data_IF_934814188351
#
_entry.id   IF_934814188351
#
_cell.length_a   1.000
_cell.length_b   1.000
_cell.length_c   1.000
_cell.angle_alpha   90.00
_cell.angle_beta   90.00
_cell.angle_gamma   90.00
#
_symmetry.space_group_name_H-M   'P 1'
#
loop_
_entity.id
_entity.type
_entity.pdbx_description
1 polymer ?
#
# COMPACT_ATOMS: atom_id res chain seq x y z
N UNK A 1 4.40 1.19 -12.89
CA UNK A 1 5.31 2.14 -13.82
C UNK A 1 4.54 2.22 -15.26
N UNK A 2 4.37 0.98 -15.97
CA UNK A 2 3.36 1.25 -17.31
C UNK A 2 2.28 2.07 -17.38
N UNK A 3 1.45 2.35 -16.50
CA UNK A 3 0.65 3.30 -16.47
C UNK A 3 0.89 4.73 -16.01
N UNK A 4 1.76 5.17 -15.94
CA UNK A 4 2.40 6.12 -15.65
C UNK A 4 3.23 6.95 -17.13
N UNK A 5 3.67 5.71 -17.70
CA UNK A 5 4.51 5.83 -19.03
C UNK A 5 3.85 6.04 -19.88
N UNK A 6 2.35 5.48 -20.02
CA UNK A 6 1.11 5.36 -20.82
C UNK A 6 0.54 7.21 -20.87
N UNK A 7 1.23 7.93 -19.89
CA UNK A 7 0.48 9.52 -19.92
C UNK A 7 1.70 10.01 -20.47
N UNK A 8 2.85 9.44 -20.93
CA UNK A 8 4.19 10.40 -21.63
C UNK A 8 4.10 10.34 -22.95
N UNK A 9 4.80 10.90 -24.04
CA UNK A 9 4.95 10.29 -25.04
C UNK A 9 5.50 9.41 -25.60
N UNK A 10 4.75 8.64 -26.45
CA UNK A 10 5.94 7.28 -26.58
C UNK A 10 6.74 7.67 -27.48
N UNK A 11 7.37 9.02 -28.34
CA UNK A 11 8.51 8.98 -28.62
C UNK A 11 9.62 9.24 -27.69
N UNK A 12 9.36 9.44 -26.99
CA UNK A 12 10.39 9.45 -25.32
C UNK A 12 10.52 7.89 -24.59
N UNK A 13 9.48 7.07 -24.48
CA UNK A 13 9.26 5.73 -23.97
C UNK A 13 8.69 4.58 -24.56
N UNK A 14 8.62 4.81 -26.15
CA UNK A 14 8.02 3.92 -26.67
C UNK A 14 6.45 3.10 -26.30
N UNK A 15 6.10 2.45 -27.32
CA UNK A 15 4.73 2.42 -27.34
C UNK A 15 3.96 1.71 -26.56
N UNK A 16 3.12 2.01 -25.99
CA UNK A 16 2.56 1.41 -24.77
C UNK A 16 1.96 0.13 -24.43
N UNK A 17 2.42 -0.50 -23.87
CA UNK A 17 1.83 -2.15 -23.94
C UNK A 17 0.22 -2.44 -24.19
N UNK A 18 -0.20 -3.18 -24.44
CA UNK A 18 -1.54 -3.22 -25.24
C UNK A 18 -2.77 -3.35 -24.23
N UNK A 19 -3.89 -2.38 -23.97
CA UNK A 19 -5.01 -2.64 -23.17
C UNK A 19 -5.65 -3.37 -22.72
N UNK A 20 -5.34 -5.15 -23.56
CA UNK A 20 -5.58 -6.49 -23.06
C UNK A 20 -4.57 -7.04 -21.92
N UNK A 21 -3.31 -6.61 -21.98
CA UNK A 21 -2.24 -6.89 -21.08
C UNK A 21 -2.66 -5.98 -19.44
N UNK A 22 -2.85 -4.80 -19.98
CA UNK A 22 -3.29 -4.15 -18.17
C UNK A 22 -4.66 -4.83 -17.94
N UNK A 23 -5.36 -5.16 -18.75
CA UNK A 23 -6.70 -5.75 -18.37
C UNK A 23 -6.41 -7.53 -18.02
N UNK A 24 -5.71 -7.92 -18.26
CA UNK A 24 -5.17 -9.18 -17.41
C UNK A 24 -4.80 -9.12 -15.95
N UNK A 25 -3.57 -8.00 -15.70
CA UNK A 25 -3.19 -7.71 -14.85
C UNK A 25 -3.88 -7.47 -13.39
N UNK A 26 -4.78 -6.29 -14.05
CA UNK A 26 -5.94 -5.95 -12.89
C UNK A 26 -6.76 -7.48 -12.64
N UNK A 27 -7.08 -7.69 -13.62
CA UNK A 27 -7.85 -9.20 -13.45
C UNK A 27 -6.95 -10.35 -12.31
N UNK A 28 -5.94 -10.23 -12.34
CA UNK A 28 -4.56 -11.17 -11.93
C UNK A 28 -5.05 -10.45 -10.06
N UNK A 29 -4.57 -9.50 -9.99
CA UNK A 29 -4.78 -8.25 -8.77
C UNK A 29 -5.61 -8.68 -8.16
N UNK A 30 -7.11 -7.92 -8.80
CA UNK A 30 -8.70 -8.51 -8.06
C UNK A 30 -8.62 -9.76 -7.79
N UNK A 31 -8.04 -11.10 -8.68
CA UNK A 31 -7.96 -12.33 -7.69
C UNK A 31 -7.63 -12.82 -6.96
N UNK A 32 -6.42 -11.59 -6.41
CA UNK A 32 -5.93 -11.66 -5.22
C UNK A 32 -5.77 -11.01 -3.98
N UNK A 33 -7.21 -10.43 -4.26
CA UNK A 33 -8.15 -9.52 -3.20
C UNK A 33 -8.82 -10.25 -2.17
N UNK A 34 -8.34 -9.90 -0.89
CA UNK A 34 -8.73 -10.44 0.20
C UNK A 34 -10.12 -10.07 0.41
N UNK A 35 -11.24 -10.66 1.40
CA UNK A 35 -12.47 -10.45 1.41
C UNK A 35 -12.90 -9.09 1.61
N UNK A 36 -11.77 -8.48 2.52
CA UNK A 36 -12.34 -7.28 3.04
C UNK A 36 -11.39 -6.20 2.40
N UNK A 37 -11.23 -6.43 0.82
CA UNK A 37 -10.56 -5.40 0.08
C UNK A 37 -8.84 -5.21 0.43
N UNK A 38 -8.06 -5.85 0.85
CA UNK A 38 -6.81 -5.75 1.38
C UNK A 38 -6.23 -6.74 0.89
N UNK A 39 -4.67 -6.45 0.89
CA UNK A 39 -3.58 -7.12 -0.27
C UNK A 39 -2.42 -7.81 0.75
N UNK A 40 -2.08 -8.74 0.90
CA UNK A 40 -1.24 -9.72 1.52
C UNK A 40 -0.06 -9.55 -0.16
N UNK A 41 0.67 -10.70 0.22
CA UNK A 41 2.64 -10.79 -0.61
C UNK A 41 1.89 -11.47 -2.16
N UNK A 42 1.97 -12.89 -1.68
CA UNK A 42 1.75 -13.57 -3.27
C UNK A 42 0.53 -13.97 -3.48
N UNK A 43 -0.89 -14.10 -2.25
CA UNK A 43 -1.63 -14.72 -2.05
C UNK A 43 -2.65 -13.93 -1.13
N UNK A 44 -4.39 -14.37 -1.75
CA UNK A 44 -5.44 -14.12 -0.52
C UNK A 44 -5.00 -14.21 0.71
N UNK A 45 -4.78 -13.92 1.76
CA UNK A 45 -5.37 -14.55 3.44
C UNK A 45 -5.98 -15.78 3.28
N UNK A 46 -5.16 -16.80 3.55
CA UNK A 46 -6.20 -18.11 2.96
C UNK A 46 -6.43 -18.83 4.57
N UNK A 47 -5.85 -18.17 5.60
CA UNK A 47 -6.14 -18.65 6.92
C UNK A 47 -6.28 -17.62 8.15
N UNK A 48 -6.19 -17.83 9.17
CA UNK A 48 -6.66 -17.62 9.98
C UNK A 48 -5.10 -17.43 10.71
N UNK A 49 -5.08 -15.79 11.26
CA UNK A 49 -3.42 -15.24 12.21
C UNK A 49 -4.18 -16.23 13.60
N UNK A 50 -4.67 -17.09 13.97
CA UNK A 50 -4.52 -17.94 15.57
C UNK A 50 -3.52 -19.11 14.72
N UNK A 51 -3.14 -19.57 13.48
CA UNK A 51 -2.32 -20.49 12.91
C UNK A 51 -1.00 -19.97 13.12
N UNK A 52 -0.67 -18.60 13.60
CA UNK A 52 0.54 -18.56 13.77
C UNK A 52 1.34 -18.58 15.48
N UNK A 53 0.55 -19.16 16.30
CA UNK A 53 0.52 -20.17 17.37
C UNK A 53 1.30 -21.40 17.13
N UNK A 54 1.11 -21.66 16.06
CA UNK A 54 2.37 -23.16 15.04
C UNK A 54 3.61 -22.38 14.59
N UNK A 55 3.88 -21.53 14.85
CA UNK A 55 5.25 -20.86 14.37
C UNK A 55 6.76 -21.52 14.79
N UNK A 56 7.13 -22.24 14.25
CA UNK A 56 8.06 -23.32 14.98
C UNK A 56 9.72 -22.06 14.83
N UNK A 57 9.27 -21.07 14.20
CA UNK A 57 10.85 -20.22 14.29
C UNK A 57 10.53 -19.33 15.63
N UNK A 58 12.11 -19.56 16.02
CA UNK A 58 11.93 -18.52 17.11
C UNK A 58 12.73 -17.38 16.82
N UNK A 59 13.34 -17.02 15.31
CA UNK A 59 13.44 -15.81 15.20
C UNK A 59 12.96 -15.42 13.77
N UNK A 60 11.90 -15.73 13.60
CA UNK A 60 10.70 -14.77 12.77
C UNK A 60 9.51 -14.72 13.12
N UNK A 61 9.03 -13.89 13.16
CA UNK A 61 7.61 -13.46 13.68
C UNK A 61 6.41 -13.62 12.39
N UNK A 62 5.19 -13.95 12.25
CA UNK A 62 4.54 -13.71 11.15
C UNK A 62 4.66 -13.83 10.04
N UNK A 63 4.80 -15.14 10.27
CA UNK A 63 5.43 -15.92 8.82
C UNK A 63 4.49 -17.00 8.08
N UNK A 64 3.97 -17.63 9.26
CA UNK A 64 2.46 -19.26 8.89
C UNK A 64 1.62 -18.09 7.78
N UNK A 65 1.20 -16.81 7.89
CA UNK A 65 0.10 -15.93 7.24
C UNK A 65 0.55 -15.38 6.65
N UNK A 66 -0.18 -15.09 5.06
CA UNK A 66 0.10 -13.99 4.27
C UNK A 66 -0.48 -12.58 4.85
N UNK A 67 0.05 -11.93 5.59
CA UNK A 67 -1.06 -10.88 6.33
C UNK A 67 -1.04 -10.10 5.53
N UNK A 68 -2.28 -9.31 5.18
CA UNK A 68 -2.52 -7.90 3.96
C UNK A 68 -1.73 -7.17 4.67
N UNK A 69 -0.69 -6.31 4.41
CA UNK A 69 0.22 -4.74 4.28
C UNK A 69 -0.28 -3.71 3.94
N UNK A 70 -0.03 -2.73 4.53
CA UNK A 70 -0.66 -1.21 4.01
C UNK A 70 0.66 -1.37 2.60
N UNK A 71 1.71 -1.69 2.66
CA UNK A 71 2.43 -1.21 1.56
C UNK A 71 1.78 -1.75 -0.03
N UNK A 72 1.18 -3.08 0.36
CA UNK A 72 0.71 -3.91 -0.90
C UNK A 72 -0.34 -3.49 -1.40
N UNK A 73 -1.32 -3.03 -0.15
CA UNK A 73 -3.01 -2.71 -0.39
C UNK A 73 -2.75 -1.51 -1.04
N UNK A 74 -1.51 -0.19 -0.42
CA UNK A 74 -1.58 1.02 -1.12
C UNK A 74 -1.38 0.98 -2.71
N UNK A 75 -0.30 -0.13 -3.00
CA UNK A 75 0.68 -0.30 -4.31
C UNK A 75 -0.83 -0.97 -5.00
N UNK A 76 -1.34 -1.59 -4.91
CA UNK A 76 -2.89 -2.08 -6.03
C UNK A 76 -3.60 -0.79 -5.35
N UNK A 77 -3.87 -0.48 -4.78
CA UNK A 77 -5.10 0.67 -4.53
C UNK A 77 -4.47 1.80 -5.50
N UNK A 78 -3.05 1.96 -5.62
CA UNK A 78 -2.64 3.73 -6.69
C UNK A 78 -2.63 2.94 -7.95
N UNK A 79 -2.41 1.85 -8.32
CA UNK A 79 -2.92 0.89 -9.58
C UNK A 79 -3.81 0.93 -9.99
N UNK A 80 -4.92 0.86 -9.42
CA UNK A 80 -6.72 0.41 -9.79
C UNK A 80 -6.95 2.26 -9.89
N UNK A 81 -6.42 2.79 -9.24
CA UNK A 81 -7.27 4.10 -9.06
C UNK A 81 -6.50 4.86 -10.73
N UNK A 82 -5.61 5.09 -10.84
CA UNK A 82 -4.84 5.04 -12.31
C UNK A 82 -5.36 4.26 -13.43
N UNK A 83 -5.59 2.97 -13.37
CA UNK A 83 -6.20 1.72 -14.46
C UNK A 83 -7.56 2.99 -14.72
N UNK A 84 -8.20 2.74 -13.43
CA UNK A 84 -9.79 2.88 -13.29
C UNK A 84 -9.91 4.63 -14.46
N UNK A 85 -9.16 5.71 -14.36
CA UNK A 85 -9.07 6.61 -15.00
C UNK A 85 -8.83 6.59 -16.79
N UNK A 86 -8.02 5.46 -17.01
CA UNK A 86 -7.82 5.18 -18.16
C UNK A 86 -9.05 4.37 -19.13
N UNK A 87 -9.49 3.18 -17.93
CA UNK A 87 -10.49 2.62 -18.43
C UNK A 87 -11.37 2.70 -17.95
N UNK A 88 -12.57 3.61 -17.61
CA UNK A 88 -13.39 4.01 -16.55
C UNK A 88 -14.45 3.04 -16.60
N UNK A 89 -14.86 1.80 -17.56
CA UNK A 89 -15.73 1.27 -17.81
C UNK A 89 -15.46 -0.63 -17.41
N UNK A 90 -13.93 -1.05 -17.05
CA UNK A 90 -13.65 -2.23 -16.72
C UNK A 90 -13.78 -2.21 -15.67
N UNK A 91 -14.52 -2.95 -15.30
CA UNK A 91 -14.27 -3.56 -14.02
C UNK A 91 -14.97 -2.59 -12.42
N UNK A 92 -15.44 -1.67 -13.18
CA UNK A 92 -15.84 -0.38 -12.35
C UNK A 92 -16.35 -0.39 -10.82
N UNK A 93 -16.96 -1.79 -10.64
CA UNK A 93 -17.93 -1.76 -9.29
C UNK A 93 -17.34 -2.44 -8.49
N UNK A 94 -16.33 -3.45 -9.05
CA UNK A 94 -14.99 -4.38 -8.20
C UNK A 94 -13.97 -3.28 -7.79
N UNK A 95 -13.18 -2.25 -8.48
CA UNK A 95 -12.38 -1.68 -8.50
C UNK A 95 -12.84 -0.39 -6.84
N UNK A 96 -14.16 0.13 -7.98
CA UNK A 96 -14.55 0.68 -6.84
C UNK A 96 -14.58 0.49 -5.16
N UNK A 97 -15.75 -0.79 -5.21
CA UNK A 97 -15.23 -1.70 -4.25
C UNK A 97 -14.13 -1.43 -3.31
N UNK A 98 -13.17 -2.26 -4.22
CA UNK A 98 -11.38 -2.45 -3.69
C UNK A 98 -11.16 -0.96 -3.07
N UNK A 99 -10.55 -0.47 -3.84
CA UNK A 99 -9.99 1.29 -3.85
C UNK A 99 -10.81 1.68 -2.09
N UNK A 100 -12.23 1.65 -1.91
CA UNK A 100 -13.15 2.24 -1.01
C UNK A 100 -12.42 1.64 0.07
N UNK A 101 -12.43 0.19 0.24
CA UNK A 101 -12.03 -0.72 1.60
C UNK A 101 -10.74 -0.81 1.76
N UNK A 102 -9.64 -0.35 0.64
CA UNK A 102 -8.19 -0.58 0.60
C UNK A 102 -8.02 0.89 1.27
N UNK A 103 -8.35 2.03 1.16
CA UNK A 103 -7.87 3.56 1.43
C UNK A 103 -8.62 3.08 3.20
N UNK A 104 -9.84 2.64 3.52
CA UNK A 104 -10.42 2.40 5.09
C UNK A 104 -9.04 1.68 5.26
N UNK A 105 -8.67 0.36 5.40
CA UNK A 105 -7.66 -0.33 5.60
C UNK A 105 -6.83 0.18 6.03
N UNK A 106 -6.29 1.38 5.53
CA UNK A 106 -4.68 2.40 5.76
C UNK A 106 -5.29 3.11 6.50
N UNK A 107 -6.37 3.75 6.24
CA UNK A 107 -6.73 4.85 7.80
C UNK A 107 -6.55 3.68 8.87
N UNK A 108 -7.04 2.81 9.14
CA UNK A 108 -7.63 2.13 10.35
C UNK A 108 -5.86 0.94 11.04
N UNK A 109 -4.75 1.45 9.94
CA UNK A 109 -3.61 0.74 9.88
C UNK A 109 -3.04 1.40 10.82
N UNK A 110 -2.88 3.34 10.52
CA UNK A 110 -2.34 4.13 11.40
C UNK A 110 -2.36 4.16 12.77
N UNK A 111 -1.08 3.91 13.54
CA UNK A 111 -0.31 4.04 14.70
C UNK A 111 -1.13 5.51 15.32
N UNK A 112 -0.83 5.28 16.45
CA UNK A 112 -1.41 6.85 17.42
C UNK A 112 -0.55 7.92 17.27
N UNK A 113 0.86 7.93 16.75
CA UNK A 113 1.76 8.43 16.46
C UNK A 113 1.42 9.05 15.11
N UNK A 114 0.50 8.94 14.16
CA UNK A 114 0.42 9.04 12.67
C UNK A 114 1.56 8.35 11.81
N UNK A 115 2.65 7.32 12.44
CA UNK A 115 2.83 6.35 11.52
C UNK A 115 2.07 5.23 11.06
N UNK A 116 3.06 4.77 10.07
CA UNK A 116 2.20 3.35 9.61
C UNK A 116 3.82 2.47 9.89
N UNK A 117 3.63 1.03 10.40
CA UNK A 117 4.53 0.38 10.34
C UNK A 117 5.15 -0.32 9.59
N UNK A 118 6.46 -0.47 8.53
CA UNK A 118 6.65 -1.36 7.49
C UNK A 118 6.95 -2.27 7.46
N UNK A 119 6.06 -3.33 6.88
CA UNK A 119 6.40 -4.49 6.69
C UNK A 119 7.55 -5.32 5.87
N UNK A 120 8.01 -4.42 4.67
CA UNK A 120 8.68 -5.00 3.68
C UNK A 120 10.27 -4.00 3.57
N UNK A 121 10.72 -3.12 4.35
CA UNK A 121 11.14 -2.42 4.67
C UNK A 121 11.20 -1.34 6.18
N UNK A 122 12.69 -1.08 6.29
CA UNK A 122 12.77 -0.14 7.71
C UNK A 122 12.40 1.28 7.44
N UNK A 123 11.62 1.55 8.92
CA UNK A 123 10.37 1.03 9.22
C UNK A 123 9.27 1.84 9.26
N UNK A 124 9.16 2.80 9.67
CA UNK A 124 7.98 3.90 9.91
C UNK A 124 7.88 4.95 8.71
N UNK A 125 9.04 5.49 8.25
CA UNK A 125 9.68 6.36 7.61
C UNK A 125 8.75 5.68 6.14
N UNK A 126 9.16 4.45 5.54
CA UNK A 126 8.86 3.45 4.70
C UNK A 126 7.14 3.46 4.57
N UNK A 127 6.63 2.43 5.61
CA UNK A 127 5.50 2.61 5.86
C UNK A 127 4.65 3.45 5.68
N UNK A 128 5.11 4.98 6.50
CA UNK A 128 4.24 5.99 6.15
C UNK A 128 4.67 6.75 4.70
N UNK A 129 5.56 6.33 3.81
CA UNK A 129 5.53 6.66 2.84
C UNK A 129 4.39 6.25 1.91
N UNK A 130 4.26 4.56 2.45
CA UNK A 130 3.02 4.31 1.62
C UNK A 130 1.26 4.46 2.06
N UNK A 131 1.36 4.91 3.32
CA UNK A 131 0.31 5.43 4.01
C UNK A 131 -0.02 6.10 3.46
N UNK A 132 0.52 7.19 3.28
CA UNK A 132 -0.01 9.02 2.53
C UNK A 132 0.02 8.62 1.46
N UNK A 133 0.99 7.84 0.46
CA UNK A 133 0.54 7.42 -0.86
C UNK A 133 -0.79 7.22 -1.25
N UNK A 134 -0.94 6.14 -0.58
CA UNK A 134 -2.17 5.24 -0.62
C UNK A 134 -3.42 6.08 -0.48
N UNK A 135 -3.80 7.20 0.86
CA UNK A 135 -4.60 7.56 1.05
C UNK A 135 -4.34 8.86 -0.01
N UNK A 136 -3.37 9.54 -0.50
CA UNK A 136 -3.40 10.55 -1.52
C UNK A 136 -3.95 10.39 -2.62
N UNK A 137 -3.90 9.48 -3.13
CA UNK A 137 -4.78 8.40 -4.06
C UNK A 137 -5.87 7.88 -4.32
N UNK A 138 -6.70 7.86 -3.05
CA UNK A 138 -7.90 7.92 -2.68
C UNK A 138 -8.51 9.03 -2.61
N UNK A 139 -7.80 10.68 -3.02
CA UNK A 139 -8.24 12.03 -2.58
C UNK A 139 -8.23 12.65 -1.60
N UNK A 140 -7.18 11.77 -0.33
CA UNK A 140 -7.27 12.68 0.79
C UNK A 140 -6.32 13.26 0.25
N UNK A 141 -6.21 14.63 1.43
CA UNK A 141 -5.65 15.99 1.12
C UNK A 141 -5.16 16.23 2.92
N UNK A 142 -4.51 17.36 2.76
CA UNK A 142 -3.79 18.09 4.42
C UNK A 142 -5.07 18.40 4.69
N UNK A 143 -5.93 19.01 4.03
CA UNK A 143 -7.25 19.63 4.26
C UNK A 143 -8.11 18.89 4.91
N UNK A 144 -8.26 17.49 4.46
CA UNK A 144 -9.67 16.96 4.98
C UNK A 144 -9.28 15.78 5.46
N UNK A 145 -7.84 15.36 5.83
CA UNK A 145 -7.69 13.87 6.10
C UNK A 145 -7.12 14.27 7.66
N UNK A 146 -7.23 14.12 8.76
CA UNK A 146 -6.42 14.09 9.76
C UNK A 146 -5.45 13.05 9.57
N UNK A 147 -5.58 12.11 9.21
CA UNK A 147 -4.11 10.92 9.17
C UNK A 147 -3.07 11.61 8.51
N UNK A 148 -3.50 11.70 7.26
CA UNK A 148 -2.69 12.87 6.32
C UNK A 148 -1.43 13.95 7.39
N UNK A 149 -2.46 14.56 8.29
CA UNK A 149 -1.83 15.66 8.72
C UNK A 149 -0.73 14.95 9.99
N UNK A 150 -1.70 13.92 10.92
CA UNK A 150 -0.53 12.80 12.29
C UNK A 150 0.24 12.98 11.33
N UNK A 151 0.26 12.08 9.68
CA UNK A 151 1.48 11.56 9.30
C UNK A 151 2.54 12.54 9.41
N UNK A 152 2.45 13.85 8.63
CA UNK A 152 3.06 15.08 8.18
C UNK A 152 3.64 15.45 9.99
N UNK A 153 2.80 15.20 10.92
CA UNK A 153 3.57 16.09 12.26
C UNK A 153 4.64 14.82 12.55
N UNK A 154 4.64 13.65 12.39
CA UNK A 154 5.00 12.20 12.57
C UNK A 154 6.48 12.16 11.76
N UNK A 155 6.40 12.87 10.46
CA UNK A 155 8.02 12.83 9.87
C UNK A 155 8.70 13.88 10.29
N UNK A 156 7.92 15.33 10.41
CA UNK A 156 8.58 16.28 10.75
C UNK A 156 9.27 16.19 12.29
N UNK A 157 8.46 15.56 13.40
CA UNK A 157 9.24 15.62 14.47
C UNK A 157 10.18 13.97 14.28
N UNK A 158 10.83 14.14 13.40
CA UNK A 158 11.66 12.74 13.14
C UNK A 158 12.79 13.28 12.30
N UNK A 159 12.70 14.75 11.88
CA UNK A 159 13.83 15.04 10.93
C UNK A 159 15.18 15.46 11.56
N UNK A 160 16.34 14.57 11.15
CA UNK A 160 17.08 15.22 11.49
C UNK A 160 17.89 17.00 11.16
N UNK A 161 18.42 17.49 11.81
CA UNK A 161 19.60 18.56 11.89
C UNK A 161 19.83 19.10 10.73
N UNK A 162 20.24 18.14 9.82
CA UNK A 162 20.81 17.96 8.26
C UNK A 162 19.58 17.82 7.65
N UNK A 163 19.06 18.19 7.92
CA UNK A 163 17.56 18.15 6.66
C UNK A 163 16.60 16.53 6.34
N UNK A 164 17.60 15.49 6.87
CA UNK A 164 17.32 14.00 6.62
C UNK A 164 16.36 13.38 7.64
N UNK A 165 16.22 12.15 6.82
CA UNK A 165 15.55 11.17 8.08
C UNK A 165 16.46 9.39 7.64
N UNK A 166 16.16 9.23 9.13
CA UNK A 166 17.15 7.97 9.58
C UNK A 166 16.63 6.93 10.25
N UNK A 167 16.34 5.75 10.16
CA UNK A 167 16.18 4.80 11.22
C UNK A 167 17.08 3.28 11.39
N UNK A 168 17.24 2.56 12.29
CA UNK A 168 18.27 1.63 12.63
C UNK A 168 17.07 0.46 12.21
N UNK A 169 17.92 -0.80 11.52
CA UNK A 169 16.96 -1.87 11.50
C UNK A 169 16.03 -2.61 12.88
N UNK A 170 16.88 -1.45 13.77
CA UNK A 170 16.29 -2.01 15.38
C UNK A 170 15.14 -1.08 15.69
N UNK A 171 14.61 -0.66 14.70
CA UNK A 171 13.01 0.08 14.78
C UNK A 171 12.25 -0.76 14.03
N UNK A 172 12.81 -2.02 13.11
CA UNK A 172 11.56 -2.90 12.98
C UNK A 172 11.32 -4.05 14.25
N UNK A 173 12.52 -4.10 14.55
CA UNK A 173 12.52 -5.20 16.16
C UNK A 173 11.53 -4.13 17.55
N UNK A 174 12.00 -3.03 17.31
CA UNK A 174 11.55 -2.75 18.51
C UNK A 174 10.32 -1.88 18.68
N UNK A 175 10.16 -1.62 17.25
CA UNK A 175 9.03 -0.85 17.01
C UNK A 175 8.51 1.08 17.17
N UNK A 176 9.67 1.35 17.58
CA UNK A 176 10.07 2.81 17.93
C UNK A 176 10.78 3.41 17.10
#
# INVERSE_FOLDING_TARGET
ALLLLSKISPNLVGDPIKGERLHDAVDCLLSFMNKDGTFSTYECKRTTSLLEVLNPSESFLNIIVDYPSVECTSSVLQALIMFKELYPGYRKEEIGKCVKNASKFIEDKQRKDGSWFGTWGICFTYGTFFGVKGLIASGRTYENSSSIRKACIFLLSKQLSTGGWGESYLSSETEV
#
